data_IF_733586196732
#
_entry.id   IF_733586196732
#
_cell.length_a   1.000
_cell.length_b   1.000
_cell.length_c   1.000
_cell.angle_alpha   90.00
_cell.angle_beta   90.00
_cell.angle_gamma   90.00
#
_symmetry.space_group_name_H-M   'P 1'
#
loop_
_entity.id
_entity.type
_entity.pdbx_description
1 polymer ?
#
# COMPACT_ATOMS: atom_id res chain seq x y z
N UNK A 1 0.45 -22.33 -3.01
CA UNK A 1 -0.49 -21.76 -3.11
C UNK A 1 -1.35 -21.90 -3.68
N UNK A 2 -3.27 -21.55 -2.88
CA UNK A 2 -4.08 -21.53 -3.77
C UNK A 2 -4.36 -20.22 -4.23
N UNK A 3 -3.86 -20.45 -5.95
CA UNK A 3 -3.90 -19.43 -6.74
C UNK A 3 -5.51 -19.15 -7.15
N UNK A 4 -5.82 -17.98 -6.57
CA UNK A 4 -7.01 -17.74 -7.17
C UNK A 4 -7.23 -17.12 -8.29
N UNK A 5 -8.25 -17.69 -8.98
CA UNK A 5 -8.66 -17.26 -10.37
C UNK A 5 -8.63 -15.66 -10.63
N UNK A 6 -8.84 -15.29 -9.66
CA UNK A 6 -8.61 -13.34 -9.46
C UNK A 6 -7.43 -13.19 -9.99
N UNK A 7 -6.54 -13.44 -9.23
CA UNK A 7 -5.23 -13.23 -8.80
C UNK A 7 -4.23 -13.49 -10.21
N UNK A 8 -5.07 -14.36 -10.70
CA UNK A 8 -4.33 -14.99 -12.48
C UNK A 8 -4.88 -13.74 -13.30
N UNK A 9 -6.16 -13.53 -13.36
CA UNK A 9 -6.59 -12.80 -14.19
C UNK A 9 -6.45 -11.22 -13.84
N UNK A 10 -6.08 -10.86 -12.78
CA UNK A 10 -5.25 -9.34 -12.32
C UNK A 10 -4.09 -9.38 -13.02
N UNK A 11 -3.23 -10.08 -13.33
CA UNK A 11 -1.81 -10.51 -13.44
C UNK A 11 -1.64 -10.47 -15.14
N UNK A 12 -2.73 -11.92 -15.58
CA UNK A 12 -2.91 -11.25 -17.16
C UNK A 12 -3.13 -10.40 -17.29
N UNK A 13 -3.93 -9.44 -16.73
CA UNK A 13 -4.33 -7.97 -17.40
C UNK A 13 -2.92 -6.70 -16.94
N UNK A 14 -2.20 -6.64 -16.11
CA UNK A 14 -1.52 -6.18 -16.11
C UNK A 14 -0.11 -6.21 -16.78
N UNK A 15 0.28 -7.39 -17.02
CA UNK A 15 1.17 -7.99 -18.42
C UNK A 15 0.82 -7.73 -19.29
N UNK A 16 -0.37 -7.60 -20.04
CA UNK A 16 -0.76 -7.35 -21.19
C UNK A 16 -0.44 -6.09 -21.36
N UNK A 17 -1.16 -4.86 -20.22
CA UNK A 17 -1.16 -3.82 -20.52
C UNK A 17 0.42 -3.24 -20.30
N UNK A 18 1.20 -4.01 -19.99
CA UNK A 18 3.25 -3.34 -19.40
C UNK A 18 3.46 -3.62 -21.10
N UNK A 19 2.74 -4.57 -21.84
CA UNK A 19 3.68 -4.74 -22.98
C UNK A 19 2.58 -3.90 -24.50
N UNK A 20 1.20 -3.46 -23.98
CA UNK A 20 0.84 -2.85 -25.07
C UNK A 20 1.39 -1.40 -25.47
N UNK A 21 2.35 -1.02 -26.43
CA UNK A 21 2.74 0.13 -26.45
C UNK A 21 1.85 0.95 -27.44
N UNK A 22 1.23 2.17 -27.16
CA UNK A 22 0.10 2.44 -27.80
C UNK A 22 0.98 3.45 -28.56
N UNK A 23 1.01 3.43 -29.94
CA UNK A 23 2.40 4.32 -30.87
C UNK A 23 1.17 5.98 -31.32
N UNK A 24 0.27 5.45 -30.25
CA UNK A 24 -0.54 7.20 -30.75
C UNK A 24 -0.29 8.55 -29.66
N UNK A 25 0.88 8.70 -30.40
CA UNK A 25 1.70 9.89 -29.69
C UNK A 25 0.68 11.48 -29.33
N UNK A 26 -0.13 10.81 -28.62
CA UNK A 26 -1.24 12.25 -28.50
C UNK A 26 -0.63 12.71 -26.86
N UNK A 27 -0.42 13.59 -26.96
CA UNK A 27 0.31 14.52 -25.71
C UNK A 27 -0.54 14.80 -24.65
N UNK A 28 -1.57 14.90 -25.18
CA UNK A 28 -2.63 15.69 -24.33
C UNK A 28 -3.81 14.15 -23.25
N UNK A 29 -3.12 13.31 -23.77
CA UNK A 29 -3.84 11.70 -23.08
C UNK A 29 -3.41 11.52 -21.51
N UNK A 30 -4.19 11.33 -20.92
CA UNK A 30 -4.19 11.06 -19.08
C UNK A 30 -3.64 9.84 -19.15
N UNK A 31 -2.63 9.86 -18.44
CA UNK A 31 -1.74 8.35 -18.31
C UNK A 31 -2.07 8.16 -16.93
N UNK A 32 -2.15 6.94 -16.58
CA UNK A 32 -2.38 5.79 -15.25
C UNK A 32 -0.87 4.81 -15.29
N UNK A 33 0.45 5.77 -14.46
CA UNK A 33 1.54 4.95 -13.94
C UNK A 33 1.45 3.71 -13.04
N UNK A 34 1.16 2.80 -12.95
CA UNK A 34 1.45 1.77 -12.01
C UNK A 34 3.28 1.47 -11.72
N UNK A 35 3.71 2.23 -10.18
CA UNK A 35 5.14 2.20 -10.26
C UNK A 35 5.06 1.48 -8.91
N UNK A 36 5.92 -0.10 -9.13
CA UNK A 36 6.01 -0.80 -7.77
C UNK A 36 7.55 -0.62 -7.00
N UNK A 37 7.90 -1.31 -6.36
CA UNK A 37 9.14 -1.71 -5.61
C UNK A 37 9.52 0.37 -5.40
N UNK A 38 8.88 0.88 -4.66
CA UNK A 38 8.25 2.27 -4.23
C UNK A 38 8.13 2.46 -3.19
N UNK A 39 8.66 2.86 -1.75
CA UNK A 39 8.31 3.56 -0.69
C UNK A 39 8.71 4.82 -0.77
N UNK A 40 7.32 5.44 -0.05
CA UNK A 40 7.30 7.04 0.14
C UNK A 40 8.13 7.37 1.16
N UNK A 41 9.18 8.28 1.52
CA UNK A 41 9.89 8.50 2.28
C UNK A 41 9.54 10.36 2.68
N UNK A 42 9.54 11.12 2.19
CA UNK A 42 9.48 12.51 2.59
C UNK A 42 8.50 12.84 1.44
N UNK A 43 7.71 14.14 1.94
CA UNK A 43 7.36 15.29 1.01
C UNK A 43 7.87 16.51 0.98
N UNK A 44 7.80 16.55 -0.27
CA UNK A 44 8.66 18.05 -0.69
C UNK A 44 7.57 19.13 -0.89
N UNK A 45 8.12 20.35 -0.41
CA UNK A 45 6.93 21.25 -0.43
C UNK A 45 7.09 21.95 -1.94
N UNK A 46 6.36 22.53 -2.26
CA UNK A 46 6.11 23.07 -3.57
C UNK A 46 7.57 24.57 -3.77
N UNK A 47 7.88 25.54 -4.95
CA UNK A 47 8.49 26.65 -4.94
C UNK A 47 8.12 27.88 -3.54
N UNK A 48 6.82 27.89 -3.82
CA UNK A 48 6.01 28.73 -2.60
C UNK A 48 5.91 27.78 -1.44
N UNK A 49 6.10 27.15 -0.41
CA UNK A 49 5.70 26.22 0.47
C UNK A 49 4.62 25.59 0.65
N UNK A 50 3.08 26.57 -0.40
CA UNK A 50 2.05 26.13 0.15
C UNK A 50 1.50 24.92 0.03
N UNK A 51 1.97 24.28 -1.00
CA UNK A 51 1.29 22.64 -1.20
C UNK A 51 2.66 21.50 -1.48
N UNK A 52 2.20 20.57 -2.12
CA UNK A 52 3.18 19.50 -2.05
C UNK A 52 3.86 19.50 -3.20
N UNK A 53 5.30 19.74 -3.75
CA UNK A 53 5.58 20.06 -5.09
C UNK A 53 6.68 18.86 -5.34
N UNK A 54 6.67 17.58 -4.41
CA UNK A 54 7.11 16.44 -4.82
C UNK A 54 7.00 15.07 -3.84
N UNK A 55 7.12 14.17 -4.32
CA UNK A 55 7.28 13.20 -3.11
C UNK A 55 8.94 12.34 -3.64
N UNK A 56 9.40 11.99 -2.61
CA UNK A 56 10.59 11.30 -2.52
C UNK A 56 10.51 9.74 -1.92
N UNK A 57 10.75 9.40 -2.97
CA UNK A 57 10.76 7.76 -2.98
C UNK A 57 11.53 6.94 -2.60
N UNK A 58 11.94 6.43 -1.82
CA UNK A 58 13.32 5.00 -1.68
C UNK A 58 12.79 3.92 -2.38
N UNK A 59 13.51 3.33 -3.05
CA UNK A 59 13.58 2.13 -3.79
C UNK A 59 13.62 0.69 -3.20
N UNK A 60 12.79 -0.18 -3.27
CA UNK A 60 12.69 -1.17 -2.18
C UNK A 60 13.11 -2.80 -3.21
N UNK A 61 13.52 -4.00 -2.38
CA UNK A 61 13.71 -4.80 -3.25
C UNK A 61 13.10 -5.84 -2.21
N UNK A 62 12.53 -7.51 -2.22
CA UNK A 62 11.85 -8.15 -1.71
C UNK A 62 12.78 -8.80 -0.79
N UNK A 63 12.70 -9.37 0.41
CA UNK A 63 13.54 -9.92 1.08
C UNK A 63 12.14 -10.94 1.59
N UNK A 64 12.33 -12.18 2.00
CA UNK A 64 12.16 -13.19 2.83
C UNK A 64 12.28 -13.19 3.98
N UNK A 65 11.07 -12.61 4.91
CA UNK A 65 10.76 -12.70 6.51
C UNK A 65 11.44 -14.35 7.22
N UNK A 66 12.50 -14.95 7.36
CA UNK A 66 12.92 -16.39 7.66
C UNK A 66 11.78 -16.47 8.83
N UNK A 67 11.31 -15.92 9.75
CA UNK A 67 9.91 -16.17 11.10
C UNK A 67 8.97 -16.18 10.64
N UNK A 68 8.30 -15.47 9.35
CA UNK A 68 7.17 -15.58 8.88
C UNK A 68 6.67 -16.69 7.25
N UNK A 69 7.89 -16.64 7.04
CA UNK A 69 7.80 -16.77 5.38
C UNK A 69 7.10 -16.10 4.41
N UNK A 70 7.33 -14.89 4.75
CA UNK A 70 6.38 -13.64 4.08
C UNK A 70 7.19 -13.16 3.29
N UNK A 71 7.47 -12.53 2.30
CA UNK A 71 8.09 -11.34 1.59
C UNK A 71 8.02 -10.15 1.97
N UNK A 72 8.58 -9.63 2.47
CA UNK A 72 8.97 -7.84 2.74
C UNK A 72 9.71 -6.81 2.25
N UNK A 73 9.00 -5.78 1.89
CA UNK A 73 9.83 -4.73 1.27
C UNK A 73 10.80 -4.26 2.22
N UNK A 74 12.37 -4.12 1.82
CA UNK A 74 13.47 -3.29 2.59
C UNK A 74 13.61 -2.76 1.27
N UNK A 75 13.97 -1.35 2.06
CA UNK A 75 14.52 -0.07 1.66
C UNK A 75 16.32 -0.79 0.75
N UNK A 76 16.36 0.02 -0.34
CA UNK A 76 17.68 0.07 -0.64
C UNK A 76 18.81 1.17 -0.63
N UNK A 77 18.26 2.36 -0.03
CA UNK A 77 18.83 2.94 0.38
C UNK A 77 19.13 4.10 -1.32
N UNK A 78 18.37 3.79 -2.27
CA UNK A 78 18.32 4.46 -3.08
C UNK A 78 17.31 5.91 -3.10
N UNK A 79 16.86 6.90 -3.32
CA UNK A 79 16.28 7.74 -3.26
C UNK A 79 15.96 8.39 -5.30
N UNK A 80 14.28 8.40 -5.52
CA UNK A 80 14.14 8.95 -6.29
C UNK A 80 12.91 10.19 -6.17
N UNK A 81 13.16 11.35 -6.72
CA UNK A 81 12.09 12.62 -6.43
C UNK A 81 10.58 12.14 -7.73
N UNK A 82 9.54 12.36 -7.29
CA UNK A 82 8.12 12.52 -7.98
C UNK A 82 7.66 13.74 -8.05
N UNK A 83 8.16 14.32 -8.70
CA UNK A 83 7.09 15.85 -9.22
C UNK A 83 5.66 15.44 -9.04
N UNK A 84 4.71 15.77 -8.27
CA UNK A 84 3.66 15.55 -7.86
C UNK A 84 3.01 17.40 -7.58
N UNK A 85 1.57 17.49 -7.76
CA UNK A 85 0.72 18.54 -6.85
C UNK A 85 -0.01 18.15 -5.12
N UNK A 86 -0.48 16.76 -6.12
CA UNK A 86 -1.35 16.32 -4.47
C UNK A 86 -0.81 15.02 -4.77
N UNK A 87 -1.23 14.11 -3.18
CA UNK A 87 -0.83 12.72 -2.91
C UNK A 87 -1.95 12.50 -2.02
N UNK A 88 -2.40 11.05 -2.42
CA UNK A 88 -3.69 10.55 -1.97
C UNK A 88 -3.25 9.23 -1.07
N UNK A 89 -3.40 9.38 -0.01
CA UNK A 89 -2.95 7.98 0.91
C UNK A 89 -3.29 6.76 0.72
N UNK A 90 -3.73 5.73 -0.07
CA UNK A 90 -4.57 4.42 0.24
C UNK A 90 -3.79 3.14 0.74
N UNK A 91 -3.19 3.68 1.99
CA UNK A 91 -2.92 2.35 2.48
C UNK A 91 -3.27 1.82 3.72
N UNK A 92 -4.82 1.56 4.03
CA UNK A 92 -5.74 1.22 4.86
C UNK A 92 -6.07 2.16 6.18
N UNK A 93 -6.64 1.19 6.24
CA UNK A 93 -7.67 2.50 7.69
C UNK A 93 -7.45 1.62 9.17
N UNK A 94 -7.43 2.39 10.04
CA UNK A 94 -7.35 2.03 11.49
C UNK A 94 -8.69 2.70 11.96
N UNK A 95 -9.16 1.78 12.97
CA UNK A 95 -10.41 2.27 13.91
C UNK A 95 -10.04 3.30 15.18
N UNK A 96 -10.65 3.76 16.01
CA UNK A 96 -10.12 4.52 16.77
C UNK A 96 -10.83 3.64 17.94
N UNK A 97 -9.90 3.60 19.35
CA UNK A 97 -10.17 3.26 20.55
C UNK A 97 -11.35 3.91 20.80
N UNK A 98 -12.61 3.35 21.75
CA UNK A 98 -13.33 3.43 22.25
C UNK A 98 -13.41 2.94 23.79
N UNK A 99 -14.02 4.31 24.59
CA UNK A 99 -13.44 4.11 25.60
C UNK A 99 -14.55 2.62 26.69
N UNK A 100 -13.84 1.97 27.66
CA UNK A 100 -14.96 0.79 28.03
C UNK A 100 -14.81 -0.38 26.96
N UNK A 101 -13.77 -0.37 25.92
CA UNK A 101 -13.65 -1.83 25.08
C UNK A 101 -12.35 -1.95 24.53
N UNK A 102 -11.68 -3.20 25.39
CA UNK A 102 -10.65 -3.94 24.53
C UNK A 102 -10.22 -3.50 23.39
N UNK A 103 -8.78 -2.91 23.19
CA UNK A 103 -8.56 -2.53 21.81
C UNK A 103 -6.88 -3.10 21.39
N UNK A 104 -6.91 -3.63 20.53
CA UNK A 104 -5.25 -3.77 19.76
C UNK A 104 -4.91 -2.96 18.90
N UNK A 105 -4.09 -1.93 19.52
CA UNK A 105 -3.22 -0.65 19.35
C UNK A 105 -2.58 -0.65 17.75
N UNK A 106 -1.42 -2.30 17.65
CA UNK A 106 -1.34 -2.49 16.49
C UNK A 106 -1.95 -2.75 15.25
N UNK A 107 -3.20 -3.48 15.04
CA UNK A 107 -3.84 -4.06 14.15
C UNK A 107 -5.00 -3.32 13.94
N UNK A 108 -4.80 -2.48 15.34
CA UNK A 108 -6.41 -1.32 15.26
C UNK A 108 -7.63 -1.53 14.56
N UNK A 109 -7.80 -2.27 15.58
CA UNK A 109 -9.10 -3.21 15.74
C UNK A 109 -9.98 -3.68 17.63
N UNK A 110 -10.99 -3.57 17.54
CA UNK A 110 -11.71 -3.48 18.75
C UNK A 110 -10.92 -5.50 18.93
N UNK A 111 -10.83 -5.61 20.11
CA UNK A 111 -10.71 -7.06 20.67
C UNK A 111 -11.97 -7.34 21.10
N UNK A 112 -12.92 -8.23 20.54
CA UNK A 112 -13.57 -8.69 21.31
C UNK A 112 -13.32 -10.14 22.30
N UNK A 113 -13.49 -9.86 23.29
CA UNK A 113 -13.78 -11.45 23.93
C UNK A 113 -14.16 -12.11 23.77
N UNK A 114 -13.50 -13.37 23.18
CA UNK A 114 -14.38 -14.28 22.98
C UNK A 114 -15.31 -14.98 24.09
N UNK A 115 -16.74 -14.90 23.84
CA UNK A 115 -17.68 -15.21 25.17
C UNK A 115 -17.62 -16.66 24.93
N UNK A 116 -16.84 -17.10 25.92
CA UNK A 116 -17.23 -18.25 26.12
C UNK A 116 -18.80 -18.64 26.63
N UNK A 117 -19.82 -19.36 26.39
CA UNK A 117 -20.80 -19.27 27.09
C UNK A 117 -20.52 -20.39 27.99
N UNK A 118 -20.70 -19.27 29.79
CA UNK A 118 -20.66 -20.82 30.84
C UNK A 118 -21.78 -21.47 30.77
N UNK A 119 -21.80 -22.72 30.04
CA UNK A 119 -22.75 -23.20 30.57
C UNK A 119 -22.89 -23.49 32.10
N UNK A 120 -23.68 -22.74 32.42
CA UNK A 120 -24.72 -23.25 33.62
C UNK A 120 -25.98 -23.56 33.60
N UNK A 121 -25.48 -25.06 33.88
CA UNK A 121 -26.45 -25.87 33.98
C UNK A 121 -26.93 -26.44 35.38
N UNK A 122 -27.53 -25.72 36.44
CA UNK A 122 -28.21 -27.01 37.91
C UNK A 122 -27.66 -28.04 37.71
#
# INVERSE_FOLDING_TARGET
>A
MRNSRIKRRVYELLSKAATVHQENNDNDQKELHFVFFRKPTKFLPSEDGSTVGAVELEKTLLKDDGATGKQVAVGTGEFEELKCGIVLKSIGYKSLPIEGLSFDKYRGVWSCPKFEGQSSVQ
#
